data_IF_871289667245
#
_entry.id   IF_871289667245
#
_cell.length_a   1.000
_cell.length_b   1.000
_cell.length_c   1.000
_cell.angle_alpha   90.00
_cell.angle_beta   90.00
_cell.angle_gamma   90.00
#
_symmetry.space_group_name_H-M   'P 1'
#
loop_
_entity.id
_entity.type
_entity.pdbx_description
1 polymer ?
#
# COMPACT_ATOMS: atom_id res chain seq x y z
N UNK A 1 -6.11 13.48 -32.64
CA UNK A 1 -6.30 13.87 -31.80
C UNK A 1 -6.76 13.25 -30.60
N UNK A 2 -7.46 12.03 -30.71
CA UNK A 2 -8.17 11.40 -29.81
C UNK A 2 -7.24 10.23 -28.19
N UNK A 3 -5.82 10.00 -28.95
CA UNK A 3 -4.38 9.11 -28.73
C UNK A 3 -4.23 10.41 -27.32
N UNK A 4 -3.65 11.35 -27.98
CA UNK A 4 -2.69 12.24 -27.17
C UNK A 4 -3.86 12.71 -25.79
N UNK A 5 -5.04 13.22 -26.24
CA UNK A 5 -5.70 13.77 -25.09
C UNK A 5 -6.05 12.46 -23.90
N UNK A 6 -6.13 10.99 -24.03
CA UNK A 6 -5.87 9.91 -23.20
C UNK A 6 -4.88 9.73 -23.02
N UNK A 7 -3.65 9.73 -23.19
CA UNK A 7 -2.29 9.78 -22.80
C UNK A 7 -1.96 10.79 -21.51
N UNK A 8 -2.69 12.12 -21.71
CA UNK A 8 -2.16 13.13 -21.05
C UNK A 8 -3.34 13.22 -19.52
N UNK A 9 -4.50 12.67 -19.63
CA UNK A 9 -5.24 12.53 -18.66
C UNK A 9 -5.01 11.22 -17.66
N UNK A 10 -4.35 10.14 -18.43
CA UNK A 10 -3.38 9.05 -17.81
C UNK A 10 -2.27 9.57 -17.02
N UNK A 11 -1.39 10.43 -17.89
CA UNK A 11 -0.13 11.05 -17.03
C UNK A 11 -0.79 11.73 -15.25
N UNK A 12 -1.96 12.72 -16.08
CA UNK A 12 -2.08 13.71 -15.10
C UNK A 12 -2.68 12.59 -13.94
N UNK A 13 -3.38 11.65 -13.86
CA UNK A 13 -4.09 10.40 -12.87
C UNK A 13 -2.57 9.86 -12.14
N UNK A 14 -1.41 9.56 -12.99
CA UNK A 14 -0.48 9.00 -12.58
C UNK A 14 -0.06 9.80 -11.46
N UNK A 15 0.60 11.20 -11.68
CA UNK A 15 1.10 12.14 -11.25
C UNK A 15 -0.05 12.57 -9.76
N UNK A 16 -0.97 12.50 -9.94
CA UNK A 16 -2.21 12.89 -8.38
C UNK A 16 -1.99 11.35 -7.72
N UNK A 17 -1.64 10.25 -7.66
CA UNK A 17 -1.29 8.72 -7.41
C UNK A 17 -0.38 9.30 -7.01
N UNK A 18 1.04 9.58 -7.36
CA UNK A 18 2.32 9.48 -6.69
C UNK A 18 2.39 11.09 -5.45
N UNK A 19 1.59 11.95 -5.94
CA UNK A 19 1.55 13.07 -4.96
C UNK A 19 0.61 12.84 -3.95
N UNK A 20 -0.38 12.13 -3.75
CA UNK A 20 -0.80 11.58 -2.59
C UNK A 20 -0.36 10.71 -1.66
N UNK A 21 0.40 9.49 -2.63
CA UNK A 21 1.39 8.37 -1.95
C UNK A 21 2.60 9.35 -1.00
N UNK A 22 3.52 10.53 -1.73
CA UNK A 22 4.05 11.45 -1.34
C UNK A 22 3.38 12.20 0.26
N UNK A 23 2.18 12.19 0.02
CA UNK A 23 1.81 12.87 1.22
C UNK A 23 1.52 11.81 2.69
N UNK A 24 1.03 11.11 2.32
CA UNK A 24 0.56 9.74 3.31
C UNK A 24 1.69 9.51 3.36
N UNK A 25 2.82 8.97 2.69
CA UNK A 25 4.41 9.37 3.64
C UNK A 25 4.84 9.99 4.58
N UNK A 26 4.47 11.12 4.74
CA UNK A 26 4.98 12.39 5.72
C UNK A 26 4.69 11.83 7.09
N UNK A 27 3.52 11.07 7.81
CA UNK A 27 3.82 10.20 9.24
C UNK A 27 4.60 9.15 9.63
N UNK A 28 5.03 8.97 8.35
CA UNK A 28 6.27 7.56 8.83
C UNK A 28 7.15 8.48 9.21
N UNK A 29 7.65 9.65 8.37
CA UNK A 29 8.93 10.95 9.03
C UNK A 29 8.36 11.52 10.03
N UNK A 30 7.44 11.83 10.27
CA UNK A 30 6.86 12.29 11.97
C UNK A 30 7.36 11.05 12.55
N UNK A 31 6.67 10.07 12.72
CA UNK A 31 6.81 9.07 13.99
C UNK A 31 8.30 8.99 14.14
N UNK A 32 9.09 8.42 12.94
CA UNK A 32 10.50 8.52 13.03
C UNK A 32 11.29 9.69 13.78
N UNK A 33 10.81 11.00 13.21
CA UNK A 33 11.06 11.91 14.09
C UNK A 33 11.11 12.08 15.26
N UNK A 34 10.02 11.70 16.16
CA UNK A 34 9.19 11.93 17.24
C UNK A 34 10.67 10.81 18.04
N UNK A 35 10.31 9.26 17.38
CA UNK A 35 11.20 8.19 18.24
C UNK A 35 12.96 8.82 18.26
N UNK A 36 13.52 9.29 17.19
CA UNK A 36 14.56 10.06 16.95
C UNK A 36 14.89 10.90 18.41
N UNK A 37 14.07 11.96 18.98
CA UNK A 37 14.18 12.46 19.88
C UNK A 37 14.25 12.43 20.91
N UNK A 38 12.95 11.41 21.36
CA UNK A 38 12.22 10.30 22.53
C UNK A 38 12.04 9.32 22.32
N UNK A 39 12.40 8.23 22.06
CA UNK A 39 12.40 6.79 22.01
C UNK A 39 11.96 6.10 23.21
N UNK A 40 11.15 6.80 24.17
CA UNK A 40 10.06 6.41 25.45
C UNK A 40 9.04 7.34 25.00
N UNK A 41 8.73 7.94 24.00
CA UNK A 41 7.87 9.27 23.90
C UNK A 41 6.22 8.50 24.03
N UNK A 42 5.75 8.97 25.03
CA UNK A 42 4.18 8.74 25.54
C UNK A 42 3.40 8.37 24.40
N UNK A 43 3.26 9.38 23.34
CA UNK A 43 2.79 9.68 22.25
C UNK A 43 2.94 8.01 21.36
N UNK A 44 4.01 7.38 21.01
CA UNK A 44 4.20 6.36 20.28
C UNK A 44 3.64 5.27 21.25
N UNK A 45 3.67 4.82 22.85
CA UNK A 45 3.86 4.19 23.60
C UNK A 45 2.11 3.90 23.54
N UNK A 46 1.67 5.49 23.53
CA UNK A 46 -0.40 5.21 23.70
C UNK A 46 -0.75 4.45 22.28
N UNK A 47 -0.67 4.97 21.44
CA UNK A 47 -0.55 4.31 20.14
C UNK A 47 -0.39 2.58 20.09
N UNK A 48 0.85 2.39 20.63
CA UNK A 48 1.61 0.65 20.73
C UNK A 48 0.02 0.09 21.15
N UNK A 49 -0.09 0.42 22.45
CA UNK A 49 -0.87 0.42 23.69
C UNK A 49 -2.25 0.06 23.40
N UNK A 50 -2.97 1.14 22.94
CA UNK A 50 -4.26 1.20 22.09
C UNK A 50 -4.28 0.22 20.92
N UNK A 51 -3.27 0.25 20.58
CA UNK A 51 -3.21 -1.34 19.21
C UNK A 51 -2.70 -2.48 19.51
N UNK A 52 -2.54 -2.66 20.30
CA UNK A 52 -1.86 -4.13 21.17
C UNK A 52 -2.15 -5.21 20.11
N UNK A 53 -4.00 -5.44 20.78
CA UNK A 53 -4.54 -6.60 19.41
C UNK A 53 -4.16 -6.90 18.30
N UNK A 54 -3.99 -5.33 17.88
CA UNK A 54 -3.80 -5.68 16.65
C UNK A 54 -2.59 -6.57 15.73
N UNK A 55 -2.80 -7.20 14.60
CA UNK A 55 -1.83 -7.96 14.05
C UNK A 55 -0.75 -7.24 13.83
N UNK A 56 0.25 -7.38 13.73
CA UNK A 56 1.36 -6.56 13.35
C UNK A 56 2.69 -7.25 12.80
N UNK A 57 3.34 -6.79 11.57
CA UNK A 57 4.90 -7.00 11.44
C UNK A 57 5.37 -6.22 12.08
N UNK A 58 6.25 -7.14 13.22
CA UNK A 58 7.46 -6.31 14.35
C UNK A 58 8.90 -7.09 13.60
N UNK A 59 9.63 -5.86 14.31
CA UNK A 59 10.87 -6.35 14.38
C UNK A 59 11.03 -6.33 15.77
N UNK A 60 11.67 -7.66 16.18
CA UNK A 60 12.10 -7.69 17.92
C UNK A 60 13.51 -6.49 18.30
N UNK A 61 14.35 -6.48 17.49
CA UNK A 61 15.10 -4.87 17.74
C UNK A 61 14.49 -4.14 18.39
N UNK A 62 13.13 -3.67 18.12
CA UNK A 62 12.70 -2.18 18.19
C UNK A 62 11.04 -2.43 18.04
N UNK A 63 10.09 -2.93 18.87
CA UNK A 63 9.00 -3.70 19.12
C UNK A 63 8.43 -1.99 18.98
N UNK A 64 8.38 -0.74 19.50
CA UNK A 64 8.11 0.10 19.79
C UNK A 64 7.66 1.17 18.80
N UNK A 65 8.75 1.48 17.59
CA UNK A 65 8.89 1.93 16.42
C UNK A 65 8.43 0.90 15.17
N UNK A 66 8.42 -0.53 15.43
CA UNK A 66 7.83 -1.06 14.20
C UNK A 66 6.59 -1.47 14.24
N UNK A 67 5.70 -1.49 15.65
CA UNK A 67 4.53 -1.39 15.78
C UNK A 67 3.76 -0.20 15.20
N UNK A 68 3.88 0.65 15.85
CA UNK A 68 3.35 2.17 15.27
C UNK A 68 3.62 2.14 13.97
N UNK A 69 4.37 2.16 13.46
CA UNK A 69 4.51 2.34 12.04
C UNK A 69 3.92 0.97 11.18
N UNK A 70 3.54 0.16 12.08
CA UNK A 70 2.57 -0.97 11.10
C UNK A 70 1.47 -0.99 10.87
N UNK A 71 1.41 -0.34 12.17
CA UNK A 71 -0.46 0.22 12.40
C UNK A 71 -1.10 1.27 11.81
N UNK A 72 -0.08 2.14 11.48
CA UNK A 72 -0.40 3.18 10.20
C UNK A 72 -0.46 2.65 8.92
N UNK A 73 0.44 1.31 8.50
CA UNK A 73 1.14 0.60 7.45
C UNK A 73 -0.76 0.35 7.29
N UNK A 74 -1.66 0.25 7.83
CA UNK A 74 -2.82 -0.53 7.71
C UNK A 74 -3.94 0.66 7.19
N UNK A 75 -3.53 1.88 7.12
CA UNK A 75 -4.52 3.12 6.31
C UNK A 75 -3.95 2.92 5.12
N UNK A 76 -3.05 2.19 4.71
CA UNK A 76 -2.90 1.85 2.91
C UNK A 76 -3.95 1.82 2.26
N UNK A 77 -4.37 0.83 2.12
CA UNK A 77 -5.62 0.79 1.35
C UNK A 77 -6.95 1.03 1.43
N UNK A 78 -7.34 2.05 2.72
CA UNK A 78 -7.98 3.59 2.78
C UNK A 78 -7.65 4.45 2.04
N UNK A 79 -6.33 4.86 1.92
CA UNK A 79 -5.84 5.84 1.50
C UNK A 79 -5.94 5.47 -0.35
N UNK A 80 -5.69 4.06 -0.57
CA UNK A 80 -5.98 4.11 -1.97
C UNK A 80 -7.39 4.32 -2.36
N UNK A 81 -8.15 3.57 -1.80
CA UNK A 81 -10.19 3.76 -1.73
C UNK A 81 -10.34 4.74 -2.28
N UNK A 82 -9.90 6.11 -1.26
CA UNK A 82 -10.58 7.02 -1.34
C UNK A 82 -9.75 7.81 -2.50
N UNK A 83 -8.51 7.66 -3.10
CA UNK A 83 -8.17 7.95 -4.42
C UNK A 83 -8.68 7.66 -5.01
N UNK A 84 -8.98 5.95 -5.63
CA UNK A 84 -9.71 5.74 -6.39
C UNK A 84 -11.02 6.32 -6.69
N UNK A 85 -11.81 6.47 -5.56
CA UNK A 85 -13.36 7.16 -5.55
C UNK A 85 -12.88 8.54 -6.72
N UNK A 86 -11.90 9.23 -6.50
CA UNK A 86 -11.52 10.49 -6.68
C UNK A 86 -11.34 10.30 -7.94
N UNK A 87 -10.98 9.30 -8.62
CA UNK A 87 -10.13 9.23 -9.79
C UNK A 87 -10.95 7.91 -10.67
N UNK A 88 -12.01 7.71 -10.40
CA UNK A 88 -12.63 6.69 -11.04
C UNK A 88 -13.40 6.83 -12.66
N UNK A 89 -12.99 7.93 -12.38
CA UNK A 89 -13.71 8.22 -14.28
C UNK A 89 -13.11 8.75 -15.49
N UNK A 90 -11.50 9.03 -14.71
CA UNK A 90 -10.03 9.15 -15.70
C UNK A 90 -9.53 7.86 -15.31
N UNK A 91 -9.80 6.69 -15.43
CA UNK A 91 -8.50 5.31 -15.06
C UNK A 91 -9.38 4.94 -16.69
N UNK A 92 -8.36 4.75 -17.67
CA UNK A 92 -8.84 4.13 -19.25
C UNK A 92 -8.54 2.62 -19.19
N UNK A 93 -9.29 2.35 -20.26
CA UNK A 93 -9.39 0.70 -20.49
C UNK A 93 -8.49 0.50 -21.81
N UNK A 94 -7.43 -0.34 -22.07
CA UNK A 94 -7.62 -0.95 -23.32
C UNK A 94 -8.09 -1.79 -23.82
N UNK A 95 -9.00 -1.41 -24.70
CA UNK A 95 -10.04 -2.25 -25.20
C UNK A 95 -9.65 -3.74 -26.28
N UNK A 96 -8.11 -4.10 -26.80
CA UNK A 96 -8.03 -4.53 -27.32
C UNK A 96 -7.72 -6.40 -27.00
N UNK A 97 -7.79 -6.44 -25.67
CA UNK A 97 -7.65 -7.43 -24.79
C UNK A 97 -8.64 -8.47 -24.93
N UNK A 98 -8.84 -9.74 -25.11
CA UNK A 98 -9.35 -10.23 -25.42
C UNK A 98 -10.27 -10.82 -23.78
N UNK A 99 -11.63 -10.83 -23.63
CA UNK A 99 -12.42 -11.02 -22.60
C UNK A 99 -12.09 -12.21 -21.76
N UNK A 100 -11.83 -13.51 -22.01
CA UNK A 100 -11.27 -14.10 -21.11
C UNK A 100 -9.79 -14.35 -20.65
N UNK A 101 -8.70 -13.40 -21.35
CA UNK A 101 -7.35 -12.95 -20.64
C UNK A 101 -7.49 -11.75 -19.80
N UNK A 102 -8.53 -11.07 -20.06
CA UNK A 102 -8.90 -9.97 -18.76
C UNK A 102 -9.26 -10.56 -17.51
N UNK A 103 -10.31 -11.46 -17.55
CA UNK A 103 -11.05 -12.48 -16.53
C UNK A 103 -9.70 -13.02 -15.92
N UNK A 104 -9.02 -14.07 -16.75
CA UNK A 104 -8.05 -14.61 -16.04
C UNK A 104 -7.25 -14.08 -15.27
N UNK A 105 -6.37 -12.91 -15.85
CA UNK A 105 -5.36 -12.17 -15.30
C UNK A 105 -6.13 -11.38 -14.51
N UNK A 106 -7.41 -10.88 -14.05
CA UNK A 106 -8.31 -10.68 -12.57
C UNK A 106 -8.42 -11.50 -11.92
N UNK A 107 -8.20 -12.43 -12.03
CA UNK A 107 -8.50 -13.75 -10.91
C UNK A 107 -7.16 -13.85 -10.24
N UNK A 108 -6.04 -13.93 -11.40
CA UNK A 108 -4.63 -14.39 -10.71
C UNK A 108 -4.10 -13.25 -9.92
N UNK A 109 -4.68 -11.86 -10.31
CA UNK A 109 -4.31 -10.64 -9.37
C UNK A 109 -5.33 -10.60 -8.21
N UNK A 110 -6.63 -11.27 -7.98
CA UNK A 110 -6.95 -11.37 -6.72
C UNK A 110 -6.59 -11.90 -5.75
N UNK A 111 -6.15 -13.68 -6.49
CA UNK A 111 -5.29 -14.44 -5.43
C UNK A 111 -3.97 -13.24 -4.88
N UNK A 112 -3.34 -12.93 -5.88
CA UNK A 112 -2.04 -12.01 -5.72
C UNK A 112 -2.28 -11.31 -4.15
N UNK A 113 -3.68 -10.62 -4.63
CA UNK A 113 -3.61 -8.99 -3.70
C UNK A 113 -3.78 -10.04 -2.23
N UNK A 114 -4.64 -10.67 -2.55
CA UNK A 114 -5.49 -11.69 -1.14
C UNK A 114 -4.24 -11.79 -0.40
N UNK A 115 -3.77 -12.70 -1.09
CA UNK A 115 -1.91 -13.05 -0.13
C UNK A 115 -1.20 -12.02 0.54
N UNK A 116 -1.17 -11.05 -0.28
CA UNK A 116 -0.19 -10.17 -0.02
C UNK A 116 -0.61 -9.19 1.50
N UNK A 117 -2.03 -8.93 0.78
CA UNK A 117 -2.72 -7.98 1.87
C UNK A 117 -3.63 -9.10 3.32
N UNK A 118 -3.46 -10.41 3.04
CA UNK A 118 -3.42 -10.76 4.36
C UNK A 118 -2.14 -11.37 5.16
N UNK A 119 -0.71 -11.36 4.67
CA UNK A 119 0.31 -11.64 5.17
C UNK A 119 0.80 -10.35 5.84
N UNK A 120 0.54 -9.41 5.23
CA UNK A 120 1.35 -8.25 5.75
C UNK A 120 0.12 -7.33 6.44
N UNK A 121 -0.80 -7.02 6.65
CA UNK A 121 -2.02 -6.77 7.50
C UNK A 121 -2.45 -7.26 8.33
N UNK A 122 -2.58 -8.58 8.04
CA UNK A 122 -3.61 -9.28 9.16
C UNK A 122 -3.00 -10.66 10.16
N UNK A 123 -1.37 -10.73 9.48
CA UNK A 123 -0.78 -11.93 10.37
C UNK A 123 0.25 -10.98 11.30
N UNK A 124 0.68 -12.02 12.32
CA UNK A 124 1.57 -11.38 13.26
C UNK A 124 2.61 -12.24 12.24
N UNK A 125 3.84 -11.34 12.36
CA UNK A 125 5.21 -11.47 11.62
C UNK A 125 6.22 -11.14 12.17
N UNK A 126 7.25 -11.84 12.40
CA UNK A 126 9.03 -11.02 13.19
C UNK A 126 9.81 -10.96 11.57
N UNK A 127 9.44 -9.76 11.60
CA UNK A 127 11.00 -9.75 10.26
C UNK A 127 12.06 -9.99 10.45
N UNK A 128 12.89 -9.89 12.08
CA UNK A 128 13.85 -10.11 12.69
C UNK A 128 14.51 -11.61 12.10
N UNK A 129 13.50 -12.77 12.04
CA UNK A 129 13.90 -14.48 12.30
C UNK A 129 13.51 -14.59 10.65
N UNK A 130 12.89 -13.35 9.58
CA UNK A 130 12.61 -13.81 7.93
C UNK A 130 14.05 -13.99 7.51
N UNK A 131 14.13 -14.09 5.88
CA UNK A 131 14.95 -14.30 5.24
C UNK A 131 15.91 -12.72 5.17
N UNK A 132 17.19 -13.46 4.65
CA UNK A 132 18.40 -12.11 4.27
C UNK A 132 17.93 -10.87 4.12
N UNK A 133 17.01 -10.60 3.49
CA UNK A 133 16.97 -9.05 3.26
C UNK A 133 15.92 -8.64 4.04
N UNK A 134 15.35 -9.32 4.73
CA UNK A 134 13.99 -8.59 5.82
C UNK A 134 14.99 -8.39 6.96
N UNK A 135 15.95 -9.33 7.25
CA UNK A 135 16.94 -9.22 8.37
C UNK A 135 17.68 -8.11 7.99
N UNK A 136 17.93 -7.62 7.13
CA UNK A 136 18.84 -6.74 6.83
C UNK A 136 18.05 -5.34 6.74
N UNK A 137 16.92 -5.26 6.38
CA UNK A 137 15.73 -4.26 7.01
C UNK A 137 15.66 -3.67 8.34
N UNK A 138 15.43 -4.77 8.88
CA UNK A 138 15.11 -4.80 10.55
C UNK A 138 16.28 -4.97 11.28
N UNK A 139 17.81 -4.04 10.44
CA UNK A 139 19.39 -4.12 11.08
C UNK A 139 19.77 -2.51 11.76
N UNK A 140 18.52 -1.84 11.11
CA UNK A 140 18.75 -0.77 12.09
C UNK A 140 17.34 0.11 12.16
N UNK A 141 17.01 1.16 12.93
CA UNK A 141 16.06 2.04 12.79
C UNK A 141 15.57 2.73 10.91
N UNK A 142 16.31 3.44 10.63
CA UNK A 142 16.42 4.02 9.40
C UNK A 142 15.79 3.15 8.39
N UNK A 143 16.66 1.83 8.27
CA UNK A 143 16.63 0.77 6.95
C UNK A 143 15.04 0.21 7.84
N UNK A 144 14.69 -0.10 8.73
CA UNK A 144 13.23 -0.40 9.38
C UNK A 144 12.40 0.79 8.61
N UNK A 145 12.75 2.19 9.53
CA UNK A 145 11.42 2.94 8.77
C UNK A 145 11.28 2.64 7.42
N UNK A 146 12.45 2.48 6.08
CA UNK A 146 12.51 2.52 4.52
C UNK A 146 11.45 1.50 4.77
N UNK A 147 11.55 0.42 5.03
CA UNK A 147 10.74 -0.77 4.94
C UNK A 147 9.38 -0.45 5.06
N UNK A 148 8.87 0.08 6.41
CA UNK A 148 7.92 0.38 6.35
C UNK A 148 7.01 1.37 5.46
N UNK A 149 8.28 2.30 4.71
CA UNK A 149 7.38 3.11 3.73
C UNK A 149 7.38 2.59 2.46
N UNK A 150 8.11 1.45 1.84
CA UNK A 150 8.16 0.66 1.17
C UNK A 150 6.69 0.07 0.97
N UNK A 151 6.58 -0.53 2.19
CA UNK A 151 5.48 -1.67 2.12
C UNK A 151 4.24 -1.14 2.38
N UNK A 152 4.04 -0.16 3.03
CA UNK A 152 3.07 1.26 2.73
C UNK A 152 2.49 1.83 1.16
N UNK A 153 4.24 1.96 0.45
CA UNK A 153 3.79 1.93 -0.82
C UNK A 153 3.67 0.76 -1.83
N UNK A 154 3.92 -0.16 -1.40
CA UNK A 154 3.37 -1.53 -2.25
C UNK A 154 1.78 -1.85 -2.26
N UNK A 155 1.44 -1.63 -0.88
CA UNK A 155 -0.18 -1.86 -0.51
C UNK A 155 -0.54 -0.80 -1.50
N UNK A 156 -0.27 0.57 -1.13
CA UNK A 156 -1.20 1.54 -1.49
C UNK A 156 -1.17 1.36 -3.33
N UNK A 157 -0.23 0.55 -3.81
CA UNK A 157 -0.30 0.49 -5.30
C UNK A 157 -0.71 -0.54 -5.76
N UNK A 158 -1.04 -1.74 -5.25
CA UNK A 158 -1.34 -2.88 -5.12
C UNK A 158 -2.79 -2.64 -5.19
N UNK A 159 -3.31 -1.71 -4.34
CA UNK A 159 -4.77 -1.50 -3.89
C UNK A 159 -5.80 -0.68 -5.08
N UNK A 160 -4.34 0.02 -5.68
CA UNK A 160 -5.34 0.93 -6.71
C UNK A 160 -4.84 0.10 -8.22
N UNK A 161 -3.95 -0.49 -8.03
CA UNK A 161 -4.17 -1.73 -9.37
C UNK A 161 -5.39 -2.65 -9.51
N UNK A 162 -5.51 -3.27 -8.34
CA UNK A 162 -6.96 -4.12 -7.61
C UNK A 162 -8.06 -3.27 -8.06
N UNK A 163 -7.97 -2.29 -7.73
CA UNK A 163 -9.47 -1.31 -8.55
C UNK A 163 -9.42 -1.33 -10.01
N UNK A 164 -8.06 -0.93 -10.41
CA UNK A 164 -7.91 -0.36 -11.84
C UNK A 164 -8.18 -1.59 -12.69
N UNK A 165 -7.89 -2.66 -12.72
CA UNK A 165 -8.22 -4.13 -12.93
C UNK A 165 -9.78 -4.28 -12.53
N UNK A 166 -10.30 -3.99 -11.80
CA UNK A 166 -11.30 -4.74 -11.73
C UNK A 166 -12.41 -3.54 -12.38
N UNK A 167 -12.79 -2.27 -12.49
CA UNK A 167 -12.73 -1.47 -13.08
C UNK A 167 -12.55 -1.70 -14.78
N UNK A 168 -11.69 -2.11 -14.97
CA UNK A 168 -11.23 -2.16 -16.13
C UNK A 168 -11.81 -2.97 -17.08
N UNK A 169 -11.98 -4.77 -16.37
CA UNK A 169 -12.44 -5.75 -16.79
C UNK A 169 -13.91 -5.73 -16.61
N UNK A 170 -14.65 -4.87 -16.03
CA UNK A 170 -16.46 -4.60 -15.34
C UNK A 170 -16.46 -3.85 -17.12
N UNK A 171 -15.83 -2.43 -17.30
CA UNK A 171 -16.45 -1.81 -18.50
C UNK A 171 -16.37 -2.44 -19.49
N UNK A 172 -15.37 -3.25 -19.64
CA UNK A 172 -14.85 -4.10 -21.27
C UNK A 172 -16.10 -4.70 -21.08
N UNK A 173 -16.57 -5.61 -20.28
CA UNK A 173 -17.38 -7.05 -20.43
C UNK A 173 -19.03 -5.86 -20.69
N UNK A 174 -18.98 -4.95 -19.79
CA UNK A 174 -20.48 -4.10 -20.12
C UNK A 174 -20.62 -3.61 -21.41
N UNK A 175 -19.73 -3.21 -22.23
CA UNK A 175 -19.68 -2.63 -23.38
C UNK A 175 -19.63 -3.75 -24.81
N UNK A 176 -19.34 -5.49 -24.05
CA UNK A 176 -19.59 -6.60 -25.27
C UNK A 176 -20.46 -7.54 -24.93
N UNK A 177 -21.19 -7.88 -24.01
CA UNK A 177 -22.01 -8.36 -23.72
C UNK A 177 -23.80 -7.44 -24.25
#
# INVERSE_FOLDING_TARGET
>A
MKKYHYMDEGNRTAKKMLFILAIALIPFLIIFGIYLNDPASPILYAISDRTGNLPAVVSAKNLLLSKVMDVYTKSAPVIACLFVLTAFRAMPVKKDTPTAKMIQGLIFYYIFYAINVYLFLFCNHEISTSGRLLRLMSANDCTLTFFYLSLYSIIYVFTIMFFWFSIGTYKVLKERG
#
